data_IF_981561052647
#
_entry.id   IF_981561052647
#
_cell.length_a   1.000
_cell.length_b   1.000
_cell.length_c   1.000
_cell.angle_alpha   90.00
_cell.angle_beta   90.00
_cell.angle_gamma   90.00
#
_symmetry.space_group_name_H-M   'P 1'
#
loop_
_entity.id
_entity.type
_entity.pdbx_description
1 polymer ?
#
# COMPACT_ATOMS: atom_id res chain seq x y z
N UNK A 1 21.08 11.00 -13.91
CA UNK A 1 20.52 9.91 -12.69
C UNK A 1 20.60 8.57 -12.88
N UNK A 2 20.83 7.87 -11.68
CA UNK A 2 20.82 6.41 -11.71
C UNK A 2 18.78 6.33 -11.80
N UNK A 3 18.41 5.66 -12.93
CA UNK A 3 16.74 4.89 -12.90
C UNK A 3 17.23 3.46 -12.31
N UNK A 4 16.77 2.91 -10.89
CA UNK A 4 16.30 1.96 -10.73
C UNK A 4 15.05 1.43 -11.24
N UNK A 5 15.28 0.13 -10.99
CA UNK A 5 13.99 -0.62 -11.94
C UNK A 5 12.71 -0.64 -10.42
N UNK A 6 11.48 -0.51 -11.21
CA UNK A 6 10.56 -0.63 -10.57
C UNK A 6 9.39 -2.12 -10.51
N UNK A 7 9.62 -2.67 -10.03
CA UNK A 7 8.38 -3.81 -10.23
C UNK A 7 6.75 -3.22 -9.40
N UNK A 8 5.83 -3.06 -10.25
CA UNK A 8 4.44 -2.61 -9.84
C UNK A 8 3.87 -4.39 -9.66
N UNK A 9 3.44 -4.47 -8.45
CA UNK A 9 2.57 -5.63 -8.28
C UNK A 9 1.16 -5.18 -8.43
N UNK A 10 0.44 -6.05 -9.06
CA UNK A 10 -1.16 -5.80 -9.02
C UNK A 10 -1.95 -7.12 -8.78
N UNK A 11 -2.36 -7.49 -7.91
CA UNK A 11 -3.06 -8.54 -7.68
C UNK A 11 -5.00 -8.05 -8.06
N UNK A 12 -5.25 -9.04 -8.40
CA UNK A 12 -6.42 -9.16 -9.05
C UNK A 12 -7.54 -10.06 -8.93
N UNK A 13 -8.80 -10.09 -8.71
CA UNK A 13 -9.80 -10.89 -8.38
C UNK A 13 -11.06 -10.87 -9.41
N UNK A 14 -11.84 -11.17 -10.33
CA UNK A 14 -13.12 -10.70 -10.80
C UNK A 14 -12.82 -9.19 -11.20
N UNK A 15 -12.11 -8.67 -11.48
CA UNK A 15 -11.80 -6.69 -11.84
C UNK A 15 -12.40 -6.59 -13.45
N UNK A 16 -13.00 -7.20 -13.87
CA UNK A 16 -13.39 -7.24 -15.58
C UNK A 16 -13.35 -5.43 -15.84
N UNK A 17 -14.27 -4.90 -14.62
CA UNK A 17 -14.80 -3.17 -14.57
C UNK A 17 -13.59 -2.59 -14.61
N UNK A 18 -12.86 -2.99 -13.62
CA UNK A 18 -11.81 -1.98 -13.59
C UNK A 18 -10.47 -1.91 -13.93
N UNK A 19 -9.84 -3.44 -14.20
CA UNK A 19 -8.37 -3.96 -14.54
C UNK A 19 -8.01 -3.16 -15.81
N UNK A 20 -8.78 -2.85 -16.72
CA UNK A 20 -8.34 -2.10 -17.81
C UNK A 20 -7.74 -1.02 -17.44
N UNK A 21 -8.82 0.26 -17.06
CA UNK A 21 -8.40 1.27 -16.04
C UNK A 21 -6.96 1.02 -15.69
N UNK A 22 -6.68 0.56 -14.46
CA UNK A 22 -5.76 0.20 -13.97
C UNK A 22 -4.63 -0.45 -14.46
N UNK A 23 -4.52 -1.05 -15.13
CA UNK A 23 -3.53 -1.54 -16.42
C UNK A 23 -2.89 -0.34 -17.19
N UNK A 24 -4.06 0.41 -17.97
CA UNK A 24 -3.93 1.65 -18.86
C UNK A 24 -3.01 3.09 -17.79
N UNK A 25 -3.72 2.69 -17.09
CA UNK A 25 -2.55 4.22 -15.50
C UNK A 25 -1.46 4.09 -15.58
N UNK A 26 -1.18 2.47 -14.92
CA UNK A 26 0.43 1.80 -15.24
C UNK A 26 1.37 2.00 -16.83
N UNK A 27 0.64 1.42 -17.61
CA UNK A 27 1.19 1.59 -18.70
C UNK A 27 1.58 2.58 -19.16
N UNK A 28 0.66 4.04 -19.05
CA UNK A 28 1.17 5.78 -19.31
C UNK A 28 1.47 6.43 -18.06
N UNK A 29 2.61 5.57 -16.89
CA UNK A 29 3.33 6.12 -16.23
C UNK A 29 4.63 7.08 -16.76
N UNK A 30 5.08 8.14 -16.55
CA UNK A 30 6.08 8.84 -16.91
C UNK A 30 7.73 8.15 -16.74
N UNK A 31 7.58 7.94 -15.70
CA UNK A 31 8.83 6.69 -15.31
C UNK A 31 8.99 5.45 -16.07
N UNK A 32 9.81 5.38 -16.76
CA UNK A 32 9.75 3.87 -18.14
C UNK A 32 10.42 2.63 -17.16
N UNK A 33 10.87 2.77 -16.79
CA UNK A 33 12.02 1.72 -15.98
C UNK A 33 11.00 1.14 -15.07
N UNK A 34 10.31 0.03 -15.56
CA UNK A 34 9.17 -0.44 -14.35
C UNK A 34 8.97 -1.93 -15.03
N UNK A 35 8.86 -2.52 -14.43
CA UNK A 35 8.05 -3.99 -14.88
C UNK A 35 6.71 -4.19 -14.16
N UNK A 36 5.86 -4.85 -14.80
CA UNK A 36 4.58 -5.23 -14.22
C UNK A 36 4.18 -6.37 -14.03
N UNK A 37 4.03 -6.69 -12.62
CA UNK A 37 3.26 -8.39 -12.49
C UNK A 37 2.44 -8.05 -11.92
N UNK A 38 1.15 -8.87 -12.93
CA UNK A 38 -0.39 -9.02 -12.79
C UNK A 38 -0.59 -10.14 -12.34
N UNK A 39 -1.10 -10.59 -11.42
CA UNK A 39 -1.19 -11.72 -10.68
C UNK A 39 -3.50 -11.58 -10.55
N UNK A 40 -3.46 -12.72 -11.55
CA UNK A 40 -4.82 -13.29 -11.58
C UNK A 40 -5.20 -14.27 -10.24
N UNK A 41 -5.84 -13.67 -9.10
CA UNK A 41 -6.43 -15.11 -8.59
C UNK A 41 -7.36 -16.14 -8.99
N UNK A 42 -7.27 -16.32 -9.85
CA UNK A 42 -8.55 -17.06 -10.18
C UNK A 42 -10.13 -16.74 -10.28
N UNK A 43 -9.75 -15.34 -11.19
CA UNK A 43 -10.79 -14.68 -11.50
C UNK A 43 -11.91 -16.03 -12.84
N UNK A 44 -13.22 -15.74 -12.67
CA UNK A 44 -13.84 -16.25 -13.38
C UNK A 44 -14.74 -15.62 -14.74
N UNK A 45 -14.89 -14.31 -14.30
CA UNK A 45 -15.26 -13.07 -15.23
C UNK A 45 -14.41 -12.61 -16.33
N UNK A 46 -14.42 -11.83 -17.67
CA UNK A 46 -13.45 -11.49 -18.89
C UNK A 46 -12.23 -10.54 -17.89
N UNK A 47 -11.78 -10.39 -16.86
CA UNK A 47 -10.20 -9.93 -16.06
C UNK A 47 -9.46 -10.73 -16.56
N UNK A 48 -9.13 -12.33 -17.13
CA UNK A 48 -7.81 -13.01 -17.87
C UNK A 48 -7.71 -12.35 -19.49
N UNK A 49 -8.79 -12.07 -20.12
CA UNK A 49 -8.91 -11.77 -21.41
C UNK A 49 -8.39 -10.22 -21.48
N UNK A 50 -8.86 -9.53 -20.75
CA UNK A 50 -8.11 -7.98 -20.55
C UNK A 50 -6.43 -8.28 -20.36
N UNK A 51 -6.17 -8.72 -19.26
CA UNK A 51 -4.65 -9.01 -18.56
C UNK A 51 -3.72 -9.28 -19.91
N UNK A 52 -4.34 -10.38 -20.48
CA UNK A 52 -3.68 -11.19 -21.62
C UNK A 52 -3.40 -10.10 -22.66
N UNK A 53 -4.61 -9.36 -22.90
CA UNK A 53 -4.24 -8.30 -23.97
C UNK A 53 -2.88 -7.26 -23.54
N UNK A 54 -3.05 -6.69 -22.66
CA UNK A 54 -1.67 -5.68 -22.05
C UNK A 54 -0.90 -6.34 -22.16
N UNK A 55 -0.18 -7.31 -21.26
CA UNK A 55 0.88 -8.96 -21.68
C UNK A 55 1.16 -9.23 -23.16
N UNK A 56 0.26 -9.02 -23.93
CA UNK A 56 0.50 -9.37 -25.58
C UNK A 56 1.31 -7.75 -26.10
N UNK A 57 1.15 -6.75 -25.60
CA UNK A 57 0.81 -5.37 -26.41
C UNK A 57 2.75 -4.64 -25.61
N UNK A 58 2.62 -4.78 -24.29
CA UNK A 58 3.72 -4.18 -23.57
C UNK A 58 4.30 -5.33 -22.84
N UNK A 59 5.89 -5.11 -22.98
CA UNK A 59 6.86 -6.45 -22.84
C UNK A 59 6.97 -6.55 -21.33
N UNK A 60 6.68 -4.82 -20.69
CA UNK A 60 6.58 -4.45 -19.40
C UNK A 60 5.86 -5.21 -18.64
N UNK A 61 4.73 -5.87 -19.01
CA UNK A 61 3.59 -7.04 -18.03
C UNK A 61 3.77 -8.03 -18.25
N UNK A 62 4.31 -8.38 -17.10
CA UNK A 62 4.36 -10.39 -16.41
C UNK A 62 2.91 -10.75 -16.10
N UNK A 63 2.08 -11.60 -16.48
CA UNK A 63 1.12 -12.15 -16.47
C UNK A 63 1.18 -13.54 -15.38
N UNK A 64 0.49 -13.76 -14.14
CA UNK A 64 0.61 -14.81 -13.40
C UNK A 64 -0.87 -15.31 -13.63
N UNK A 65 -1.47 -16.23 -13.50
CA UNK A 65 -2.66 -16.58 -13.34
C UNK A 65 -2.35 -18.14 -12.36
N UNK A 66 -3.44 -17.69 -11.29
CA UNK A 66 -3.41 -18.93 -10.51
C UNK A 66 -4.62 -19.53 -9.93
N UNK A 67 -4.91 -20.29 -8.92
CA UNK A 67 -6.00 -20.58 -8.32
C UNK A 67 -6.69 -19.60 -7.37
N UNK A 68 -7.48 -19.54 -7.05
CA UNK A 68 -7.68 -18.63 -5.87
C UNK A 68 -7.40 -19.12 -4.72
N UNK A 69 -6.36 -18.11 -3.55
CA UNK A 69 -6.03 -18.32 -2.80
C UNK A 69 -5.79 -16.88 -1.85
N UNK A 70 -6.31 -15.34 -2.44
CA UNK A 70 -6.68 -14.39 -1.63
C UNK A 70 -5.18 -13.01 -2.07
N UNK A 71 -5.39 -12.36 -1.62
CA UNK A 71 -4.68 -11.40 -2.10
C UNK A 71 -3.19 -11.18 -1.69
N UNK A 72 -3.24 -11.44 -0.48
CA UNK A 72 -1.92 -11.72 0.19
C UNK A 72 -1.01 -12.78 -0.42
N UNK A 73 -1.37 -14.20 -0.91
CA UNK A 73 -1.00 -14.84 -1.82
C UNK A 73 -0.19 -14.49 -3.42
N UNK A 74 -1.26 -13.64 -3.49
CA UNK A 74 -0.77 -12.95 -4.88
C UNK A 74 0.14 -11.75 -4.95
N UNK A 75 0.13 -10.96 -3.70
CA UNK A 75 1.14 -10.31 -3.79
C UNK A 75 2.23 -11.26 -3.14
N UNK A 76 2.18 -11.96 -2.18
CA UNK A 76 3.78 -12.70 -1.94
C UNK A 76 4.38 -13.49 -3.33
N UNK A 77 3.67 -14.04 -4.25
CA UNK A 77 3.86 -14.71 -5.47
C UNK A 77 4.72 -13.66 -6.48
N UNK A 78 3.79 -12.09 -6.57
CA UNK A 78 4.19 -11.07 -7.27
C UNK A 78 5.48 -10.88 -6.58
N UNK A 79 5.90 -10.30 -5.21
CA UNK A 79 7.38 -10.25 -4.94
C UNK A 79 8.49 -10.84 -5.26
N UNK A 80 8.32 -13.03 -4.87
CA UNK A 80 8.95 -13.64 -5.10
C UNK A 80 9.68 -13.59 -6.60
N UNK A 81 8.44 -13.02 -7.87
CA UNK A 81 9.11 -12.44 -8.82
C UNK A 81 9.74 -11.66 -9.57
N UNK A 82 9.14 -10.47 -8.77
CA UNK A 82 9.76 -9.58 -9.45
C UNK A 82 11.66 -9.07 -8.53
N UNK A 83 12.04 -8.28 -9.59
CA UNK A 83 13.50 -7.72 -9.73
C UNK A 83 13.79 -6.61 -9.59
N UNK A 84 12.92 -5.77 -9.42
CA UNK A 84 13.01 -3.96 -9.32
C UNK A 84 13.60 -3.54 -7.89
N UNK A 85 14.39 -2.62 -7.75
CA UNK A 85 14.86 -2.23 -6.60
C UNK A 85 13.85 -1.72 -5.63
N UNK A 86 13.15 -1.34 -6.09
CA UNK A 86 12.04 -0.37 -5.72
C UNK A 86 10.25 -1.68 -5.63
N UNK A 87 9.15 -2.08 -5.05
CA UNK A 87 8.26 -2.02 -4.84
C UNK A 87 7.12 -0.83 -4.87
N UNK A 88 6.17 -0.85 -5.80
CA UNK A 88 5.02 -0.02 -5.78
C UNK A 88 3.50 -1.34 -5.71
N UNK A 89 2.81 -1.11 -4.77
CA UNK A 89 1.71 -2.06 -4.59
C UNK A 89 0.13 -1.38 -5.86
N UNK A 90 -0.34 -1.80 -6.51
CA UNK A 90 -1.18 -0.98 -6.35
C UNK A 90 -2.62 -2.16 -6.93
N UNK A 91 -3.60 -2.09 -6.28
CA UNK A 91 -5.04 -2.10 -6.10
C UNK A 91 -5.46 -2.87 -7.59
N UNK A 92 -5.92 -3.80 -8.27
CA UNK A 92 -6.70 -3.59 -9.62
C UNK A 92 -7.99 -3.38 -9.72
N UNK A 93 -8.83 -2.82 -8.75
CA UNK A 93 -9.86 -1.62 -9.01
C UNK A 93 -9.37 -0.32 -8.73
N UNK A 94 -7.98 0.28 -8.57
CA UNK A 94 -7.64 1.41 -8.53
C UNK A 94 -6.97 1.73 -9.45
N UNK A 95 -6.25 3.10 -9.84
CA UNK A 95 -5.58 3.49 -10.56
C UNK A 95 -4.61 4.55 -10.10
N UNK A 96 -3.44 4.94 -10.55
CA UNK A 96 -2.27 5.70 -10.41
C UNK A 96 -2.76 6.75 -11.23
N UNK A 97 -1.75 8.23 -10.40
CA UNK A 97 -1.46 9.30 -11.20
C UNK A 97 -0.88 9.44 -12.06
N UNK A 98 -0.25 9.92 -13.45
CA UNK A 98 0.63 9.84 -14.76
C UNK A 98 1.65 9.79 -13.91
N UNK A 99 2.48 10.55 -13.00
CA UNK A 99 3.99 10.65 -12.85
C UNK A 99 3.93 9.96 -11.06
N UNK A 100 3.02 9.49 -11.12
CA UNK A 100 3.26 8.96 -9.69
C UNK A 100 4.70 7.88 -9.36
N UNK A 101 4.73 7.21 -10.07
CA UNK A 101 5.93 6.00 -10.00
C UNK A 101 7.33 7.34 -10.04
N UNK A 102 7.43 8.30 -11.02
CA UNK A 102 8.45 8.96 -11.37
C UNK A 102 8.77 9.77 -9.99
N UNK A 103 7.33 10.61 -8.89
CA UNK A 103 7.47 11.17 -7.81
C UNK A 103 8.08 10.07 -6.67
N UNK A 104 7.76 9.09 -6.68
CA UNK A 104 8.39 8.05 -5.62
C UNK A 104 9.92 7.76 -6.04
N UNK A 105 9.98 7.54 -6.98
CA UNK A 105 11.68 7.22 -7.16
C UNK A 105 12.57 8.43 -7.09
N UNK A 106 12.01 9.44 -7.66
CA UNK A 106 12.87 11.53 -7.35
C UNK A 106 13.08 11.37 -5.79
N UNK A 107 12.44 11.19 -5.00
CA UNK A 107 11.85 11.20 -3.54
C UNK A 107 13.18 10.09 -2.67
N UNK A 108 12.36 9.01 -3.24
CA UNK A 108 13.59 7.58 -2.64
C UNK A 108 14.84 8.07 -3.02
N UNK A 109 15.39 7.89 -4.20
CA UNK A 109 16.89 8.82 -4.46
C UNK A 109 17.33 10.08 -3.84
N UNK A 110 16.63 11.03 -3.94
CA UNK A 110 16.59 12.66 -3.38
C UNK A 110 17.18 12.30 -1.97
N UNK A 111 16.51 11.72 -1.31
CA UNK A 111 16.69 11.75 0.21
C UNK A 111 16.90 10.60 0.46
N UNK A 112 17.57 9.37 -0.26
CA UNK A 112 17.59 8.53 0.30
C UNK A 112 17.08 7.44 1.24
N UNK A 113 16.03 7.39 0.72
CA UNK A 113 14.63 6.81 1.77
C UNK A 113 14.58 5.33 1.60
N UNK A 114 14.02 4.69 2.41
CA UNK A 114 14.06 3.16 2.38
C UNK A 114 12.45 2.99 2.22
N UNK A 115 11.70 3.71 2.76
CA UNK A 115 10.27 3.94 2.13
C UNK A 115 9.82 5.59 1.94
N UNK A 116 8.73 5.22 0.80
CA UNK A 116 7.97 6.64 0.60
C UNK A 116 6.68 6.56 0.66
N UNK A 117 5.65 7.56 1.15
CA UNK A 117 4.46 7.66 1.39
C UNK A 117 3.76 8.66 0.83
N UNK A 118 2.80 8.89 0.11
CA UNK A 118 2.30 9.55 -0.31
C UNK A 118 0.32 10.10 0.14
N UNK A 119 0.13 11.09 0.23
CA UNK A 119 -1.45 11.77 -0.02
C UNK A 119 -2.14 10.47 -1.64
N UNK A 120 -3.23 10.61 -1.13
CA UNK A 120 -4.15 10.03 -2.34
C UNK A 120 -5.45 10.41 -2.24
N UNK A 121 -6.13 10.15 -3.80
CA UNK A 121 -7.60 10.60 -4.17
C UNK A 121 -8.21 9.39 -3.64
N UNK A 122 -9.77 9.72 -3.00
CA UNK A 122 -10.24 9.04 -2.91
C UNK A 122 -11.32 9.13 -3.80
N UNK A 123 -11.95 8.29 -4.08
CA UNK A 123 -13.71 8.31 -4.90
C UNK A 123 -14.54 7.45 -4.36
N UNK A 124 -15.33 8.72 -4.91
CA UNK A 124 -17.13 7.79 -4.52
C UNK A 124 -17.66 8.44 -5.62
N UNK A 125 -18.44 7.33 -6.64
CA UNK A 125 -18.88 8.18 -7.40
C UNK A 125 -18.07 8.59 -8.28
N UNK A 126 -18.87 10.00 -8.67
CA UNK A 126 -18.40 10.68 -9.48
C UNK A 126 -17.54 12.28 -8.34
N UNK A 127 -17.51 12.10 -7.39
CA UNK A 127 -16.96 12.70 -6.06
C UNK A 127 -15.18 12.05 -5.40
N UNK A 128 -13.97 13.21 -5.79
CA UNK A 128 -12.89 12.65 -5.72
C UNK A 128 -12.21 13.77 -4.33
N UNK A 129 -11.94 13.52 -3.51
CA UNK A 129 -11.50 13.86 -2.31
C UNK A 129 -10.00 13.37 -1.57
N UNK A 130 -9.56 14.44 -1.94
CA UNK A 130 -7.48 14.39 -1.75
C UNK A 130 -7.50 14.45 0.25
N UNK A 131 -7.15 12.94 0.43
CA UNK A 131 -6.57 12.24 1.65
C UNK A 131 -5.53 12.53 1.80
N UNK A 132 -4.93 12.60 2.88
CA UNK A 132 -3.56 12.92 3.90
C UNK A 132 -3.38 13.05 5.23
N UNK A 133 -2.67 12.76 5.88
CA UNK A 133 -2.37 12.98 7.27
C UNK A 133 -0.98 13.27 7.73
N UNK A 134 -0.22 12.92 6.87
CA UNK A 134 1.35 13.41 7.35
C UNK A 134 1.28 15.39 6.95
N UNK A 135 1.50 16.08 7.87
CA UNK A 135 2.12 17.22 7.02
C UNK A 135 3.60 17.61 7.51
N UNK A 136 4.69 17.34 6.54
CA UNK A 136 5.89 16.82 7.00
C UNK A 136 6.58 17.37 6.24
N UNK A 137 7.52 18.39 6.33
CA UNK A 137 9.04 18.13 5.30
C UNK A 137 8.94 16.79 4.79
N UNK A 138 9.84 16.97 3.56
CA UNK A 138 10.11 15.49 2.77
C UNK A 138 10.71 14.76 3.19
N UNK A 139 11.58 14.46 4.62
CA UNK A 139 11.80 13.33 4.97
C UNK A 139 11.64 13.55 6.49
N UNK A 140 11.16 12.14 6.73
CA UNK A 140 10.76 11.79 8.45
C UNK A 140 11.84 10.93 8.94
N UNK A 141 12.41 10.88 10.21
CA UNK A 141 12.79 9.54 11.06
C UNK A 141 12.11 8.32 10.95
N UNK A 142 12.24 7.07 10.95
CA UNK A 142 11.57 6.19 11.43
C UNK A 142 10.92 6.34 12.65
N UNK A 143 11.24 7.12 13.90
CA UNK A 143 10.67 7.57 15.02
C UNK A 143 9.68 8.81 15.27
N UNK A 144 9.60 9.34 14.34
CA UNK A 144 9.05 10.72 13.85
C UNK A 144 7.92 9.99 13.12
N UNK A 145 7.84 8.95 12.20
CA UNK A 145 6.66 8.71 11.46
C UNK A 145 6.12 7.38 12.29
N UNK A 146 6.44 7.02 13.27
CA UNK A 146 5.78 6.27 14.44
C UNK A 146 5.05 6.93 15.63
N UNK A 147 5.31 7.68 15.62
CA UNK A 147 4.89 9.10 16.91
C UNK A 147 3.66 9.59 16.10
N UNK A 148 3.92 10.17 14.63
CA UNK A 148 2.54 10.07 14.30
C UNK A 148 1.79 8.96 13.77
N UNK A 149 2.11 7.79 13.56
CA UNK A 149 1.26 6.99 13.41
C UNK A 149 0.42 6.61 14.78
N UNK A 150 1.02 6.71 15.95
CA UNK A 150 0.60 6.58 16.95
C UNK A 150 -0.54 7.33 17.82
N UNK A 151 -0.71 8.51 16.89
CA UNK A 151 -1.59 9.53 17.00
C UNK A 151 -3.05 9.33 16.51
N UNK A 152 -3.23 8.35 15.59
CA UNK A 152 -4.17 7.83 14.66
C UNK A 152 -4.03 6.44 13.82
N UNK A 153 -3.77 5.57 14.68
CA UNK A 153 -2.83 4.07 14.64
C UNK A 153 -3.51 3.40 13.63
N UNK A 154 -5.38 3.75 13.22
CA UNK A 154 -5.94 3.15 12.27
C UNK A 154 -6.28 4.23 11.29
N UNK A 155 -5.40 4.87 11.18
CA UNK A 155 -5.49 5.76 9.91
C UNK A 155 -5.36 5.09 8.67
N UNK A 156 -6.43 4.59 7.59
CA UNK A 156 -5.93 4.31 6.06
C UNK A 156 -4.59 4.49 6.11
N UNK A 157 -3.87 5.74 5.91
CA UNK A 157 -2.90 6.52 5.35
C UNK A 157 -1.95 5.64 5.61
N UNK A 158 -1.90 5.21 6.76
CA UNK A 158 -0.23 3.90 7.86
C UNK A 158 -0.62 2.92 7.09
N UNK A 159 -2.13 2.77 7.24
CA UNK A 159 -2.49 0.93 7.19
C UNK A 159 -2.26 0.05 5.67
N UNK A 160 -2.39 0.77 4.28
CA UNK A 160 -2.69 0.27 3.20
C UNK A 160 -1.00 0.21 2.91
N UNK A 161 -0.80 -0.54 1.70
CA UNK A 161 0.16 -0.76 0.92
C UNK A 161 -0.09 0.20 -0.26
N UNK A 162 -0.66 0.93 -0.92
CA UNK A 162 -0.76 1.42 -2.36
C UNK A 162 -0.31 2.72 -2.62
N UNK A 163 -0.53 3.47 -1.36
CA UNK A 163 0.19 4.70 -1.10
C UNK A 163 1.70 4.60 -0.58
N UNK A 164 2.15 4.05 -0.82
CA UNK A 164 3.64 3.78 -0.70
C UNK A 164 4.74 2.95 -1.47
N UNK A 165 5.95 3.57 -1.43
CA UNK A 165 6.79 2.60 -2.22
C UNK A 165 8.05 2.21 -1.03
N UNK A 166 9.06 0.72 -1.36
CA UNK A 166 9.35 0.39 -0.93
C UNK A 166 10.60 -0.04 -1.64
N UNK A 167 11.51 0.05 -0.51
CA UNK A 167 13.15 -0.46 -1.29
C UNK A 167 12.96 -2.16 -1.18
N UNK A 168 12.94 -2.71 -2.24
CA UNK A 168 13.01 -4.41 -1.85
C UNK A 168 13.97 -5.19 -1.36
N UNK A 169 15.26 -4.29 -1.14
CA UNK A 169 16.25 -4.91 -0.83
C UNK A 169 15.41 -5.39 0.75
N UNK A 170 15.09 -4.47 1.94
CA UNK A 170 14.21 -4.81 2.91
C UNK A 170 13.83 -6.18 2.26
N UNK A 171 12.65 -6.05 2.15
CA UNK A 171 11.95 -7.09 1.58
C UNK A 171 12.49 -8.49 1.50
N UNK A 172 13.51 -8.47 0.66
CA UNK A 172 14.30 -9.78 0.27
C UNK A 172 15.12 -10.13 1.73
N UNK A 173 15.58 -9.20 2.35
CA UNK A 173 16.73 -9.24 3.68
C UNK A 173 16.48 -10.13 4.59
N UNK A 174 14.83 -9.51 5.07
CA UNK A 174 14.25 -10.06 5.92
C UNK A 174 13.21 -11.25 5.94
N UNK A 175 13.14 -11.50 4.67
CA UNK A 175 11.91 -12.33 4.03
C UNK A 175 10.68 -11.94 4.21
N UNK A 176 10.08 -10.68 4.19
CA UNK A 176 9.07 -9.72 4.36
C UNK A 176 7.81 -10.58 3.80
N UNK A 177 6.74 -11.00 3.73
CA UNK A 177 5.53 -11.79 3.25
C UNK A 177 3.79 -10.97 4.02
N UNK A 178 3.34 -10.42 3.39
CA UNK A 178 1.93 -10.49 3.51
C UNK A 178 1.10 -11.66 4.03
N UNK A 179 0.71 -11.70 5.03
CA UNK A 179 0.18 -12.84 5.83
C UNK A 179 -0.99 -13.36 5.46
N UNK A 180 -1.10 -14.45 4.75
CA UNK A 180 -2.36 -15.51 4.22
C UNK A 180 -3.48 -15.71 5.32
N UNK A 181 -3.14 -15.65 6.92
CA UNK A 181 -4.04 -16.06 7.65
C UNK A 181 -4.61 -14.89 8.29
N UNK A 182 -4.22 -13.98 7.99
CA UNK A 182 -5.21 -12.79 7.79
C UNK A 182 -5.99 -12.46 6.59
N UNK A 183 -7.60 -12.40 7.30
CA UNK A 183 -8.90 -12.02 6.47
C UNK A 183 -8.48 -10.35 5.88
N UNK A 184 -8.02 -9.61 6.90
CA UNK A 184 -7.73 -8.07 6.84
C UNK A 184 -6.63 -7.42 7.60
N UNK A 185 -6.36 -6.41 7.23
CA UNK A 185 -5.48 -6.04 8.15
C UNK A 185 -4.00 -6.54 7.49
N UNK A 186 -3.83 -7.19 6.83
CA UNK A 186 -2.34 -7.75 6.10
C UNK A 186 -1.45 -7.13 5.70
N UNK A 187 -2.44 -5.40 5.09
CA UNK A 187 -0.88 -4.69 4.34
C UNK A 187 -0.48 -3.84 6.01
N UNK A 188 -1.29 -4.08 7.33
CA UNK A 188 -1.27 -3.23 8.45
C UNK A 188 0.11 -3.72 9.23
N UNK A 189 -0.11 -5.11 9.28
CA UNK A 189 0.56 -5.96 9.37
C UNK A 189 2.28 -5.45 8.65
N UNK A 190 2.26 -5.83 7.62
CA UNK A 190 3.26 -5.90 6.35
C UNK A 190 4.23 -4.52 6.69
N UNK A 191 3.62 -3.46 7.13
CA UNK A 191 3.96 -1.86 6.80
C UNK A 191 4.49 -2.05 8.41
N UNK A 192 3.88 -2.65 9.72
CA UNK A 192 4.69 -3.01 10.74
C UNK A 192 6.26 -3.70 10.79
N UNK A 193 6.27 -4.27 10.44
CA UNK A 193 7.08 -5.65 10.01
C UNK A 193 8.49 -4.76 8.95
N UNK A 194 7.68 -4.29 8.29
CA UNK A 194 8.81 -3.57 7.21
C UNK A 194 9.32 -1.96 7.99
N UNK A 195 8.99 -1.15 8.93
CA UNK A 195 9.32 -0.33 9.96
C UNK A 195 9.95 -0.49 10.45
N UNK A 196 9.92 -1.82 10.76
CA UNK A 196 11.53 -2.20 11.92
C UNK A 196 12.81 -1.32 11.48
N UNK A 197 12.86 -2.12 9.95
CA UNK A 197 14.10 -2.04 9.23
C UNK A 197 14.50 -0.47 8.47
N UNK A 198 13.41 0.55 8.55
CA UNK A 198 13.36 1.69 8.04
C UNK A 198 14.15 3.02 8.74
N UNK A 199 15.21 3.38 8.27
CA UNK A 199 15.84 4.54 8.87
C UNK A 199 14.96 6.02 8.41
N UNK A 200 15.09 5.93 6.86
CA UNK A 200 14.50 7.21 6.40
C UNK A 200 13.02 6.91 6.00
N UNK A 201 12.16 8.00 6.22
CA UNK A 201 10.64 7.75 5.53
C UNK A 201 10.75 8.95 4.15
N UNK A 202 10.28 9.19 3.26
CA UNK A 202 9.96 10.41 2.69
C UNK A 202 8.71 10.69 1.85
N UNK A 203 8.41 11.48 2.69
CA UNK A 203 6.95 12.82 2.50
C UNK A 203 6.72 13.30 1.02
N UNK A 204 4.95 12.55 0.46
CA UNK A 204 4.85 13.42 -0.76
C UNK A 204 3.46 13.88 -0.22
N UNK A 205 3.61 15.03 0.08
CA UNK A 205 2.06 16.07 0.53
C UNK A 205 1.68 16.50 -1.06
N UNK A 206 1.15 15.17 -1.72
CA UNK A 206 0.49 14.97 -3.42
C UNK A 206 0.22 13.86 -2.87
N UNK A 207 -1.44 14.27 -3.98
CA UNK A 207 -2.29 12.78 -3.94
C UNK A 207 -1.87 12.31 -5.54
N UNK A 208 -0.87 10.43 -4.82
CA UNK A 208 -0.63 10.00 -6.43
C UNK A 208 -1.11 8.93 -6.64
N UNK A 209 -1.86 8.60 -6.26
CA UNK A 209 -3.28 7.54 -6.08
C UNK A 209 -4.33 7.78 -5.98
N UNK A 210 -5.28 6.65 -7.25
CA UNK A 210 -7.31 7.03 -6.59
C UNK A 210 -7.32 5.64 -6.20
N UNK A 211 -7.88 5.63 -4.84
CA UNK A 211 -8.44 4.66 -3.98
C UNK A 211 -9.53 4.57 -4.50
N UNK A 212 -10.69 3.76 -4.75
CA UNK A 212 -12.25 3.73 -5.34
C UNK A 212 -12.88 3.11 -4.00
N UNK A 213 -13.90 3.70 -3.46
CA UNK A 213 -14.49 2.86 -2.10
C UNK A 213 -16.06 2.32 -3.55
N UNK A 214 -15.63 1.38 -3.74
CA UNK A 214 -17.00 0.27 -3.96
C UNK A 214 -17.41 -0.32 -2.80
N UNK A 215 -19.26 -0.34 -2.68
CA UNK A 215 -19.92 -0.90 -1.75
C UNK A 215 -19.56 -2.33 -2.23
N UNK A 216 -19.13 -3.25 -0.73
CA UNK A 216 -19.30 -4.16 -0.68
C UNK A 216 -17.22 -4.41 -0.85
N UNK A 217 -16.84 -4.02 -0.71
CA UNK A 217 -15.43 -3.81 -0.13
C UNK A 217 -15.12 -4.80 1.06
N UNK A 218 -14.05 -5.26 1.22
CA UNK A 218 -13.39 -5.70 2.14
C UNK A 218 -13.83 -5.27 3.90
N UNK A 219 -13.28 -3.85 3.43
CA UNK A 219 -13.32 -3.50 4.34
C UNK A 219 -14.63 -3.06 4.47
N UNK A 220 -15.57 -2.80 3.77
CA UNK A 220 -17.05 -3.03 4.23
C UNK A 220 -17.84 -3.84 4.67
N UNK A 221 -17.60 -4.58 4.50
CA UNK A 221 -18.01 -5.87 5.08
C UNK A 221 -17.14 -6.63 6.22
N UNK A 222 -16.22 -6.09 6.37
CA UNK A 222 -15.14 -6.84 7.39
C UNK A 222 -15.36 -5.73 8.60
N UNK A 223 -15.37 -4.28 8.00
CA UNK A 223 -15.17 -3.41 9.88
C UNK A 223 -16.30 -3.51 10.11
N UNK A 224 -17.99 -4.16 9.78
CA UNK A 224 -18.70 -3.92 10.46
C UNK A 224 -19.12 -5.22 11.63
N UNK A 225 -18.29 -6.03 11.91
CA UNK A 225 -18.18 -7.30 12.88
C UNK A 225 -17.52 -6.74 14.10
N UNK A 226 -17.77 -5.88 15.43
CA UNK A 226 -17.05 -6.30 16.68
C UNK A 226 -16.09 -6.90 16.95
N UNK A 227 -16.43 -7.95 16.61
CA UNK A 227 -15.83 -9.39 17.29
C UNK A 227 -14.80 -9.41 16.28
N UNK A 228 -14.57 -9.64 15.15
CA UNK A 228 -13.51 -9.83 14.04
C UNK A 228 -12.96 -8.90 14.37
N UNK A 229 -13.04 -7.45 14.03
CA UNK A 229 -12.44 -5.90 14.36
C UNK A 229 -11.15 -6.65 15.55
N UNK A 230 -11.37 -6.90 16.67
CA UNK A 230 -11.23 -7.12 17.93
C UNK A 230 -10.17 -8.14 17.82
N UNK A 231 -10.75 -9.26 17.34
CA UNK A 231 -9.88 -10.31 17.15
C UNK A 231 -8.55 -10.15 15.91
N UNK A 232 -8.66 -9.42 14.92
CA UNK A 232 -7.56 -9.12 14.35
C UNK A 232 -6.53 -8.02 15.21
N UNK A 233 -7.71 -6.93 15.93
CA UNK A 233 -6.21 -5.83 16.33
C UNK A 233 -5.63 -6.78 17.35
N UNK A 234 -5.92 -7.74 18.28
CA UNK A 234 -5.58 -8.59 19.35
C UNK A 234 -3.82 -9.18 18.72
N UNK A 235 -4.58 -9.69 17.24
CA UNK A 235 -3.23 -10.49 16.24
C UNK A 235 -2.35 -9.49 16.28
N UNK A 236 -3.11 -7.78 15.72
CA UNK A 236 -2.02 -7.28 15.26
C UNK A 236 -0.94 -6.61 16.13
N UNK A 237 -1.46 -6.32 17.38
CA UNK A 237 -1.46 -5.45 18.63
C UNK A 237 0.48 -5.80 18.65
N UNK A 238 0.76 -7.11 18.87
CA UNK A 238 1.96 -7.47 19.13
C UNK A 238 3.28 -6.91 18.26
N UNK A 239 2.38 -6.75 16.92
CA UNK A 239 3.88 -6.43 16.19
C UNK A 239 3.68 -4.81 16.06
N UNK A 240 2.70 -4.16 16.80
CA UNK A 240 2.67 -2.55 16.83
C UNK A 240 3.19 -2.43 17.81
N UNK A 241 3.39 -2.96 19.36
CA UNK A 241 3.72 -2.41 20.59
C UNK A 241 5.13 -3.04 20.23
N UNK A 242 5.43 -4.13 19.43
CA UNK A 242 7.18 -4.12 19.33
C UNK A 242 8.01 -3.11 18.62
N UNK A 243 7.01 -2.72 17.63
CA UNK A 243 7.61 -1.56 16.69
C UNK A 243 8.22 -0.39 18.02
N UNK A 244 6.91 -0.18 18.72
CA UNK A 244 7.44 0.81 19.72
C UNK A 244 8.64 0.38 20.77
N UNK A 245 8.88 -0.59 20.87
CA UNK A 245 9.68 -1.30 21.67
C UNK A 245 10.91 -1.06 21.39
N UNK A 246 11.02 -1.26 20.21
CA UNK A 246 12.14 -1.40 19.52
C UNK A 246 13.04 0.87 19.02
N UNK A 247 12.15 1.02 18.85
CA UNK A 247 11.83 2.71 19.01
C UNK A 247 12.42 3.46 20.67
N UNK A 248 12.63 2.71 21.50
CA UNK A 248 12.07 3.58 23.17
C UNK A 248 10.95 3.78 23.51
N UNK A 249 10.09 3.46 22.67
CA UNK A 249 9.05 4.62 22.87
C UNK A 249 7.96 3.71 23.59
N UNK A 250 7.39 2.53 23.83
CA UNK A 250 6.76 1.96 24.01
C UNK A 250 6.71 2.26 25.94
N UNK A 251 7.76 2.56 27.12
CA UNK A 251 7.45 3.30 27.73
C UNK A 251 6.78 4.24 28.46
N UNK A 252 7.16 5.43 27.50
CA UNK A 252 6.57 6.24 27.78
C UNK A 252 5.31 6.70 27.38
N UNK A 253 4.78 5.51 26.37
CA UNK A 253 3.30 5.73 25.51
C UNK A 253 2.33 4.56 25.81
N UNK A 254 2.80 4.08 26.89
CA UNK A 254 1.85 2.85 26.95
C UNK A 254 0.25 3.20 26.82
N UNK A 255 -0.28 3.86 27.31
CA UNK A 255 -1.79 4.28 27.28
C UNK A 255 -2.03 4.95 25.71
N UNK A 256 -1.59 5.28 25.34
CA UNK A 256 -1.64 5.70 23.87
C UNK A 256 -1.51 4.96 22.61
N UNK A 257 -0.44 3.52 23.04
CA UNK A 257 -0.15 2.86 21.97
C UNK A 257 -1.47 2.10 22.80
N UNK A 258 -1.94 1.43 23.93
CA UNK A 258 -3.17 0.68 24.17
C UNK A 258 -4.45 0.83 23.48
N UNK A 259 -4.34 2.41 23.10
CA UNK A 259 -5.28 2.93 22.51
C UNK A 259 -5.75 2.48 21.03
N UNK A 260 -4.74 2.05 20.57
CA UNK A 260 -4.45 0.88 19.31
C UNK A 260 -6.39 0.43 19.38
N UNK A 261 -6.52 -0.84 20.47
CA UNK A 261 -7.41 -1.66 20.34
C UNK A 261 -8.85 -0.53 20.53
N UNK A 262 -9.02 0.58 21.05
CA UNK A 262 -10.48 1.38 21.00
C UNK A 262 -10.59 2.01 19.20
N UNK A 263 -9.32 1.96 18.95
CA UNK A 263 -9.08 3.13 17.45
C UNK A 263 -10.24 2.37 16.32
N UNK A 264 -11.02 2.89 15.53
CA UNK A 264 -11.64 2.53 13.91
C UNK A 264 -11.09 2.45 13.16
N UNK A 265 -10.61 1.82 11.65
CA UNK A 265 -10.33 2.39 10.88
C UNK A 265 -11.51 3.56 10.14
N UNK A 266 -10.24 4.67 9.95
CA UNK A 266 -10.77 5.98 9.18
C UNK A 266 -9.89 6.40 8.27
N UNK A 267 -10.31 7.36 6.91
CA UNK A 267 -9.33 8.19 6.59
C UNK A 267 -9.69 9.56 6.78
N UNK A 268 -9.08 10.17 7.26
CA UNK A 268 -9.16 11.53 7.53
C UNK A 268 -9.19 12.77 6.47
N UNK A 269 -10.01 13.51 6.34
CA UNK A 269 -9.85 15.05 5.16
C UNK A 269 -8.79 15.50 5.44
N UNK A 270 -8.10 15.60 4.36
CA UNK A 270 -6.93 16.78 4.58
C UNK A 270 -7.76 18.16 5.05
N UNK A 271 -7.68 18.92 5.88
CA UNK A 271 -8.51 20.04 5.93
C UNK A 271 -8.81 21.18 4.77
N UNK A 272 -10.27 21.51 4.97
CA UNK A 272 -10.71 22.24 3.48
C UNK A 272 -10.29 23.66 4.14
N UNK A 273 -9.55 24.05 3.32
CA UNK A 273 -8.85 25.53 3.37
C UNK A 273 -9.91 26.32 2.96
N UNK A 274 -11.32 26.31 3.62
CA UNK A 274 -12.30 27.27 3.34
C UNK A 274 -11.55 28.49 3.10
N UNK A 275 -11.65 29.01 1.21
CA UNK A 275 -11.11 29.85 1.32
C UNK A 275 -11.78 31.82 1.89
#
# INVERSE_FOLDING_TARGET
>A
MKQPLVSIIVPVYNGEKSIERCLRSIQNQTYRNIEVIVVNDGSTDHTDRIIRKYAGQDPRFCYIKKENSGVSDSRNIAMKRARGEYFQFVDGDDWLVKQATEEFVRTALLYDCEMVISDYNRVRGRTIMVRGHVEAGPVLTRTRFAENMMAAPANFYYGVLWNKFYKADIIWRFALQCDTQLDWCEDFRFNLEYLQYVGKVGVINKPLYYYVKTKGSLVDTQAGSLQLTMKTKRKLFDYYKDLYQTLDLYEGNKFRIQMFYFSFAHDKIKGIKTA
#
